data_IF_787295922989
#
_entry.id   IF_787295922989
#
_cell.length_a   1.000
_cell.length_b   1.000
_cell.length_c   1.000
_cell.angle_alpha   90.00
_cell.angle_beta   90.00
_cell.angle_gamma   90.00
#
_symmetry.space_group_name_H-M   'P 1'
#
loop_
_entity.id
_entity.type
_entity.pdbx_description
1 polymer ?
#
# COMPACT_ATOMS: atom_id res chain seq x y z
N UNK A 1 34.13 7.09 15.13
CA UNK A 1 32.46 7.03 14.91
C UNK A 1 31.80 6.65 13.83
N UNK A 2 31.53 5.23 13.45
CA UNK A 2 31.39 4.55 12.53
C UNK A 2 30.18 3.44 12.61
N UNK A 3 29.61 3.46 13.38
CA UNK A 3 28.15 1.90 13.09
C UNK A 3 26.52 2.87 13.77
N UNK A 4 26.15 2.74 12.57
CA UNK A 4 25.16 3.68 12.28
C UNK A 4 24.09 2.65 10.98
N UNK A 5 25.28 1.95 10.17
CA UNK A 5 24.66 1.37 8.79
C UNK A 5 24.22 -0.24 9.68
N UNK A 6 24.32 -0.61 10.49
CA UNK A 6 24.07 -2.02 10.36
C UNK A 6 22.61 -2.63 10.97
N UNK A 7 22.39 -1.58 11.42
CA UNK A 7 20.69 -2.48 12.25
C UNK A 7 19.77 -1.57 11.56
N UNK A 8 19.71 -1.47 10.29
CA UNK A 8 18.54 -1.11 9.82
C UNK A 8 17.66 -2.54 8.88
N UNK A 9 19.48 -3.64 8.58
CA UNK A 9 18.66 -4.64 7.75
C UNK A 9 17.78 -5.51 8.25
N UNK A 10 18.44 -5.71 9.48
CA UNK A 10 17.59 -6.49 11.15
C UNK A 10 16.13 -6.48 11.14
N UNK A 11 16.02 -5.22 11.15
CA UNK A 11 14.13 -4.85 11.53
C UNK A 11 13.33 -5.07 9.99
N UNK A 12 13.93 -5.34 9.02
CA UNK A 12 13.18 -5.18 7.68
C UNK A 12 12.56 -6.67 7.12
N UNK A 13 13.17 -7.59 8.15
CA UNK A 13 12.74 -9.03 7.85
C UNK A 13 11.72 -9.38 8.91
N UNK A 14 11.64 -8.57 10.37
CA UNK A 14 11.18 -8.84 11.19
C UNK A 14 9.29 -8.01 10.95
N UNK A 15 9.24 -6.85 10.00
CA UNK A 15 8.08 -6.59 9.38
C UNK A 15 7.70 -7.59 8.09
N UNK A 16 8.13 -8.19 7.61
CA UNK A 16 7.68 -8.48 6.47
C UNK A 16 7.07 -10.22 7.25
N UNK A 17 7.61 -10.47 8.25
CA UNK A 17 7.13 -11.86 9.13
C UNK A 17 5.89 -10.92 9.75
N UNK A 18 5.47 -10.01 10.41
CA UNK A 18 4.31 -9.32 11.25
C UNK A 18 3.48 -9.00 9.84
N UNK A 19 3.40 -8.66 8.44
CA UNK A 19 2.40 -8.27 7.61
C UNK A 19 2.07 -9.53 6.98
N UNK A 20 3.03 -10.80 6.81
CA UNK A 20 2.36 -12.45 6.62
C UNK A 20 1.81 -12.08 8.02
N UNK A 21 2.05 -12.32 8.76
CA UNK A 21 1.09 -12.86 10.39
C UNK A 21 -0.39 -12.03 10.08
N UNK A 22 -0.10 -10.69 9.97
CA UNK A 22 -1.44 -9.59 9.44
C UNK A 22 -1.92 -10.03 8.23
N UNK A 23 -2.04 -10.35 7.06
CA UNK A 23 -2.30 -11.68 6.14
C UNK A 23 -3.46 -12.66 6.54
N UNK A 24 -2.82 -13.41 8.01
CA UNK A 24 -3.40 -14.33 8.23
C UNK A 24 -4.75 -13.66 9.53
N UNK A 25 -4.19 -12.46 10.12
CA UNK A 25 -5.37 -11.99 10.79
C UNK A 25 -6.17 -11.15 9.96
N UNK A 26 -5.67 -10.52 9.05
CA UNK A 26 -6.62 -10.07 7.92
C UNK A 26 -7.78 -10.77 7.16
N UNK A 27 -7.88 -12.39 7.93
CA UNK A 27 -8.96 -13.35 7.19
C UNK A 27 -9.82 -12.56 8.94
N UNK A 28 -11.30 -11.53 8.56
CA UNK A 28 -11.98 -11.70 9.83
C UNK A 28 -12.93 -12.48 9.87
N UNK A 29 -12.74 -13.47 11.25
CA UNK A 29 -13.84 -14.07 11.34
C UNK A 29 -15.39 -13.59 11.16
N UNK A 30 -15.81 -14.39 10.16
CA UNK A 30 -17.15 -14.09 9.46
C UNK A 30 -18.08 -14.94 10.34
N UNK A 31 -18.82 -14.36 11.48
CA UNK A 31 -19.64 -15.04 12.41
C UNK A 31 -20.82 -15.65 11.84
N UNK A 32 -20.89 -16.12 10.76
CA UNK A 32 -22.30 -16.34 10.40
C UNK A 32 -23.63 -15.90 10.04
N UNK A 33 -23.76 -14.44 10.49
CA UNK A 33 -24.76 -13.66 10.37
C UNK A 33 -25.48 -13.87 9.48
N UNK A 34 -26.82 -14.22 9.46
CA UNK A 34 -27.82 -14.02 8.01
C UNK A 34 -28.58 -13.01 7.43
N UNK A 35 -27.30 -11.64 8.07
CA UNK A 35 -27.99 -10.85 7.02
C UNK A 35 -27.07 -10.54 6.13
N UNK A 36 -27.25 -10.69 4.27
CA UNK A 36 -26.73 -10.34 3.02
C UNK A 36 -25.64 -8.89 3.23
N UNK A 37 -26.60 -7.53 3.50
CA UNK A 37 -25.87 -6.44 3.82
C UNK A 37 -24.10 -6.72 4.89
N UNK A 38 -24.36 -7.34 6.14
CA UNK A 38 -23.38 -7.50 6.99
C UNK A 38 -21.90 -8.62 5.91
N UNK A 39 -22.28 -9.80 5.01
CA UNK A 39 -21.59 -10.49 4.56
C UNK A 39 -21.04 -9.12 3.17
N UNK A 40 -21.55 -8.95 2.46
CA UNK A 40 -21.09 -7.19 1.56
C UNK A 40 -20.22 -6.97 2.17
N UNK A 41 -20.26 -6.21 3.11
CA UNK A 41 -19.72 -5.05 3.82
C UNK A 41 -18.29 -5.86 4.18
N UNK A 42 -18.24 -7.13 4.60
CA UNK A 42 -17.16 -8.01 5.36
C UNK A 42 -16.55 -8.43 4.11
N UNK A 43 -16.99 -9.07 2.71
CA UNK A 43 -16.35 -8.86 1.42
C UNK A 43 -15.68 -7.93 1.10
N UNK A 44 -16.12 -6.56 0.68
CA UNK A 44 -16.00 -5.21 0.52
C UNK A 44 -14.60 -5.01 0.92
N UNK A 45 -14.47 -5.08 2.15
CA UNK A 45 -13.48 -5.03 3.57
C UNK A 45 -12.52 -5.79 3.17
N UNK A 46 -12.95 -6.96 3.17
CA UNK A 46 -11.50 -8.15 2.99
C UNK A 46 -10.68 -7.96 1.95
N UNK A 47 -11.48 -7.90 0.17
CA UNK A 47 -10.89 -7.24 -0.47
C UNK A 47 -10.00 -6.20 -0.98
N UNK A 48 -10.58 -5.05 -0.20
CA UNK A 48 -9.54 -3.64 -0.18
C UNK A 48 -8.58 -3.79 0.64
N UNK A 49 -8.77 -4.55 2.00
CA UNK A 49 -7.78 -4.47 2.80
C UNK A 49 -6.63 -5.41 2.30
N UNK A 50 -6.74 -6.53 1.63
CA UNK A 50 -6.04 -7.69 1.52
C UNK A 50 -5.41 -6.98 -0.06
N UNK A 51 -6.36 -6.10 -1.25
CA UNK A 51 -5.02 -5.72 -1.94
C UNK A 51 -3.69 -4.65 -1.53
N UNK A 52 -4.30 -3.93 -0.88
CA UNK A 52 -3.51 -2.98 0.19
C UNK A 52 -2.23 -3.57 0.40
N UNK A 53 -2.50 -4.58 1.35
CA UNK A 53 -1.07 -5.23 1.97
C UNK A 53 -0.32 -6.13 1.14
N UNK A 54 -1.29 -6.89 0.06
CA UNK A 54 -0.41 -7.35 -0.97
C UNK A 54 -0.07 -6.68 -2.02
N UNK A 55 0.10 -5.60 -2.76
CA UNK A 55 0.46 -4.72 -3.09
C UNK A 55 1.63 -3.91 -2.33
N UNK A 56 1.37 -3.43 -0.72
CA UNK A 56 3.01 -3.15 -0.20
C UNK A 56 3.64 -4.07 0.18
N UNK A 57 3.60 -5.26 -0.45
CA UNK A 57 4.92 -6.50 0.16
C UNK A 57 5.07 -6.69 -1.28
N UNK A 58 5.24 -6.38 -2.44
CA UNK A 58 5.03 -6.58 -3.85
C UNK A 58 6.23 -5.28 -3.76
N UNK A 59 5.94 -4.25 -3.28
CA UNK A 59 7.22 -2.86 -3.47
C UNK A 59 8.49 -3.31 -3.20
N UNK A 60 9.49 -3.03 -4.21
CA UNK A 60 10.55 -3.34 -4.45
C UNK A 60 11.81 -1.92 -4.43
N UNK A 61 12.85 -2.27 -4.21
CA UNK A 61 13.80 -1.01 -4.84
C UNK A 61 13.31 0.04 -3.69
N UNK A 62 13.31 1.39 -4.81
CA UNK A 62 12.88 2.71 -4.85
C UNK A 62 11.78 3.22 -4.12
N UNK A 63 10.56 2.43 -4.17
CA UNK A 63 9.06 1.87 -3.93
C UNK A 63 8.66 1.43 -2.92
N UNK A 64 9.61 0.54 -2.58
CA UNK A 64 9.58 0.30 -1.02
C UNK A 64 9.97 1.33 -0.13
N UNK A 65 11.16 2.07 -0.33
CA UNK A 65 12.09 2.86 0.46
C UNK A 65 10.64 4.08 0.81
N UNK A 66 10.18 4.47 -0.33
CA UNK A 66 8.81 5.26 -0.47
C UNK A 66 7.89 5.21 0.56
N UNK A 67 7.24 4.05 0.76
CA UNK A 67 6.33 3.67 1.03
C UNK A 67 6.49 3.57 2.70
N UNK A 68 7.63 2.88 2.82
CA UNK A 68 7.65 2.82 4.66
C UNK A 68 8.16 4.56 4.89
N UNK A 69 8.25 5.44 4.07
CA UNK A 69 8.95 6.76 4.48
C UNK A 69 7.24 7.17 4.69
N UNK A 70 6.65 7.30 3.41
CA UNK A 70 5.12 7.61 3.51
C UNK A 70 4.58 7.23 4.97
N UNK A 71 4.44 5.51 5.16
CA UNK A 71 3.69 4.89 6.41
C UNK A 71 4.36 5.43 8.35
N UNK A 72 5.65 5.96 8.03
CA UNK A 72 5.95 6.62 9.09
C UNK A 72 5.43 7.90 9.43
N UNK A 73 6.11 8.77 8.18
CA UNK A 73 5.72 10.13 8.39
C UNK A 73 3.95 10.06 8.62
N UNK A 74 3.14 9.81 8.05
CA UNK A 74 1.44 9.11 8.33
C UNK A 74 1.41 9.41 9.93
N UNK A 75 2.18 8.18 10.40
CA UNK A 75 2.49 7.54 12.15
C UNK A 75 2.98 8.92 12.64
N UNK A 76 3.74 9.67 12.51
CA UNK A 76 4.19 10.68 13.16
C UNK A 76 3.39 11.79 13.35
N UNK A 77 2.28 11.90 11.98
CA UNK A 77 1.53 13.21 11.93
C UNK A 77 0.12 12.78 12.46
N UNK A 78 -0.23 11.86 12.89
CA UNK A 78 -1.30 11.18 13.83
C UNK A 78 -2.04 10.75 12.62
N UNK A 79 -1.85 10.91 10.89
CA UNK A 79 -2.91 10.44 10.11
C UNK A 79 -3.08 8.79 9.81
N UNK A 80 -4.20 8.92 9.63
CA UNK A 80 -4.79 7.02 9.53
C UNK A 80 -4.14 6.50 8.36
N UNK A 81 -3.87 5.13 8.42
CA UNK A 81 -2.94 4.47 7.44
C UNK A 81 -3.68 4.33 6.48
N UNK A 82 -3.29 3.93 5.25
CA UNK A 82 -3.69 4.12 3.76
C UNK A 82 -4.68 2.56 4.41
N UNK A 83 -5.67 2.45 4.33
CA UNK A 83 -6.45 1.08 4.17
C UNK A 83 -7.50 0.68 3.13
N UNK A 84 -7.54 1.62 2.16
CA UNK A 84 -8.53 1.65 0.71
C UNK A 84 -7.22 1.50 -0.17
N UNK A 85 -7.81 0.59 -1.67
CA UNK A 85 -6.73 0.80 -2.77
C UNK A 85 -6.71 1.90 -3.37
N UNK A 86 -8.10 2.88 -3.46
CA UNK A 86 -8.14 3.99 -3.87
C UNK A 86 -7.13 5.01 -3.48
N UNK A 87 -7.37 4.95 -2.10
CA UNK A 87 -5.63 6.05 -1.46
C UNK A 87 -4.70 5.87 -1.94
N UNK A 88 -4.37 3.96 -1.77
CA UNK A 88 -2.78 3.58 -2.12
C UNK A 88 -2.65 4.22 -3.68
N UNK A 89 -3.62 4.15 -4.94
CA UNK A 89 -3.87 4.41 -6.27
C UNK A 89 -3.25 5.88 -6.12
N UNK A 90 -4.15 6.51 -5.47
CA UNK A 90 -3.88 8.08 -5.65
C UNK A 90 -2.69 8.62 -4.97
N UNK A 91 -2.09 7.72 -3.62
CA UNK A 91 -0.58 8.15 -3.58
C UNK A 91 -0.02 7.99 -4.54
N UNK A 92 -0.09 6.83 -5.30
CA UNK A 92 1.14 6.44 -6.28
C UNK A 92 1.28 6.72 -7.18
N UNK A 93 -0.09 7.00 -7.75
CA UNK A 93 -0.15 8.42 -9.14
C UNK A 93 0.68 9.36 -8.81
N UNK A 94 0.42 10.61 -7.52
CA UNK A 94 0.80 11.43 -7.38
C UNK A 94 2.05 11.20 -7.35
N UNK A 95 3.04 10.38 -6.93
CA UNK A 95 4.02 10.06 -6.89
C UNK A 95 5.20 9.22 -7.79
N UNK A 96 4.55 8.59 -8.57
CA UNK A 96 5.23 8.04 -9.71
C UNK A 96 4.79 8.39 -11.04
N UNK A 97 3.71 9.18 -11.19
CA UNK A 97 2.81 9.64 -12.65
C UNK A 97 3.44 11.29 -12.64
N UNK A 98 4.12 11.72 -12.95
CA UNK A 98 4.61 12.91 -13.47
C UNK A 98 3.14 13.72 -14.39
N UNK A 99 3.17 14.99 -13.59
CA UNK A 99 2.39 15.86 -14.11
C UNK A 99 1.97 16.34 -15.49
N UNK A 100 3.06 15.85 -16.22
CA UNK A 100 3.21 15.96 -17.69
C UNK A 100 2.60 15.02 -19.04
N UNK A 101 2.14 13.58 -17.56
CA UNK A 101 2.74 12.28 -18.39
C UNK A 101 1.38 12.02 -19.66
N UNK A 102 -0.09 12.38 -19.02
CA UNK A 102 -0.70 12.82 -20.34
C UNK A 102 -0.31 13.98 -21.39
N UNK A 103 0.20 15.16 -21.04
CA UNK A 103 0.67 15.91 -22.37
C UNK A 103 1.29 15.20 -23.32
N UNK A 104 2.63 14.83 -23.07
CA UNK A 104 3.95 14.01 -23.93
C UNK A 104 2.60 12.55 -24.42
N UNK A 105 1.69 11.63 -23.72
CA UNK A 105 1.21 11.28 -24.47
C UNK A 105 0.12 11.26 -25.35
N UNK A 106 -0.63 12.30 -25.45
CA UNK A 106 -1.04 13.12 -26.62
C UNK A 106 -0.48 13.38 -27.67
N UNK A 107 0.50 14.43 -27.19
CA UNK A 107 2.00 14.53 -28.35
C UNK A 107 2.63 13.46 -28.86
N UNK A 108 2.51 12.59 -28.52
CA UNK A 108 3.42 11.03 -29.23
C UNK A 108 2.23 10.52 -30.06
N UNK A 109 0.38 10.84 -29.41
CA UNK A 109 -0.31 9.90 -30.44
C UNK A 109 -0.36 11.28 -31.68
N UNK A 110 -0.62 12.79 -31.55
CA UNK A 110 -0.98 13.39 -32.79
C UNK A 110 0.42 13.08 -33.50
N UNK A 111 1.60 12.96 -33.27
CA UNK A 111 2.78 12.94 -33.95
C UNK A 111 3.18 11.41 -34.80
N UNK A 112 1.96 10.45 -34.42
CA UNK A 112 1.89 9.23 -35.53
C UNK A 112 0.50 9.37 -36.28
N UNK A 113 -0.42 10.61 -36.31
CA UNK A 113 -1.03 10.87 -37.46
C UNK A 113 -0.66 11.44 -38.29
#
# INVERSE_FOLDING_TARGET
MAERQRNRGQRECGRINDDLKNIKLAILPFQGKSNLEAYLEWEKKIERTKKVKLAAIEFSGYAMIWWDQLTTSRRRNGERPISTWVEMKAVMRRRFIPSYYHRELYQKLQNLS
#
